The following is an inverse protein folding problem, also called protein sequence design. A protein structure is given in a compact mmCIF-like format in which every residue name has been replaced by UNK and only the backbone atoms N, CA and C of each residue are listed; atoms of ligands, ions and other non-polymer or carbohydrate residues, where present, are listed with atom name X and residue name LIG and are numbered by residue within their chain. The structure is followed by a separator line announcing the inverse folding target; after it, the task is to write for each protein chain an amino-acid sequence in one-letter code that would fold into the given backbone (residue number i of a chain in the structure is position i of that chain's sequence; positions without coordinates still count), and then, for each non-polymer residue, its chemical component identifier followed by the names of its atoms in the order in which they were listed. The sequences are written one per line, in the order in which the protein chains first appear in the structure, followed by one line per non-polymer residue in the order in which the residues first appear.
data_IF_157690259425
#
_entry.id   IF_157690259425
#
_cell.length_a   1.000
_cell.length_b   1.000
_cell.length_c   1.000
_cell.angle_alpha   90.00
_cell.angle_beta   90.00
_cell.angle_gamma   90.00
#
_symmetry.space_group_name_H-M   'P 1'
#
loop_
_entity.id
_entity.type
_entity.pdbx_description
1 polymer ?
#
# COMPACT_ATOMS: atom_id res chain seq x y z
N UNK A 1 1.14 -0.22 -11.00
CA UNK A 1 0.74 -0.87 -9.72
C UNK A 1 1.75 -2.19 -9.86
N UNK A 2 2.24 -2.55 -9.01
CA UNK A 2 3.44 -3.73 -8.20
C UNK A 2 2.86 -3.97 -7.25
N UNK A 3 2.68 -5.35 -7.30
CA UNK A 3 2.65 -6.45 -6.27
C UNK A 3 4.16 -7.19 -6.33
N UNK A 4 4.40 -7.22 -4.90
CA UNK A 4 5.02 -8.43 -4.61
C UNK A 4 5.20 -9.33 -4.29
N UNK A 5 3.90 -9.96 -5.01
CA UNK A 5 3.16 -11.87 -4.92
C UNK A 5 3.32 -12.24 -5.57
N UNK A 6 4.92 -13.17 -5.91
CA UNK A 6 5.30 -13.67 -7.33
C UNK A 6 4.48 -15.47 -7.25
N UNK A 7 3.93 -15.37 -6.71
CA UNK A 7 3.37 -17.21 -6.45
C UNK A 7 1.89 -17.61 -5.59
N UNK A 8 1.49 -18.33 -5.99
CA UNK A 8 0.60 -18.98 -5.12
C UNK A 8 0.52 -19.32 -3.96
N UNK A 9 1.95 -20.02 -3.89
CA UNK A 9 2.96 -21.02 -2.86
C UNK A 9 3.14 -19.66 -1.69
N UNK A 10 3.12 -18.51 -1.57
CA UNK A 10 3.86 -17.76 -1.27
C UNK A 10 3.15 -17.21 0.37
N UNK A 11 4.12 -17.73 1.39
CA UNK A 11 3.06 -17.09 2.37
C UNK A 11 3.71 -16.24 3.11
N UNK A 12 2.95 -14.81 3.26
CA UNK A 12 3.00 -13.81 3.58
C UNK A 12 2.01 -13.09 4.53
N UNK A 13 2.37 -12.19 5.34
CA UNK A 13 1.33 -11.53 5.72
C UNK A 13 0.52 -10.57 5.78
N UNK A 14 1.47 -10.00 4.51
CA UNK A 14 1.24 -8.75 4.17
C UNK A 14 0.77 -8.83 2.32
N UNK A 15 -0.18 -8.20 1.85
CA UNK A 15 -0.20 -7.90 0.36
C UNK A 15 0.10 -6.52 0.44
N UNK A 16 1.47 -5.87 -0.13
CA UNK A 16 1.75 -4.68 -0.32
C UNK A 16 1.33 -4.00 -1.88
N UNK A 17 1.14 -3.43 -2.37
CA UNK A 17 1.20 -3.15 -3.82
C UNK A 17 2.17 -1.40 -3.68
N UNK A 18 2.66 -1.54 -5.00
CA UNK A 18 3.40 -0.19 -5.22
C UNK A 18 2.94 0.55 -6.20
N UNK A 19 2.69 1.86 -6.05
CA UNK A 19 2.00 3.16 -6.62
C UNK A 19 3.16 3.89 -7.66
N UNK A 20 2.69 4.31 -8.73
CA UNK A 20 3.68 5.06 -9.35
C UNK A 20 4.50 6.43 -9.01
N UNK A 21 3.91 7.22 -8.21
CA UNK A 21 3.98 8.20 -7.18
C UNK A 21 2.92 8.52 -5.75
N UNK A 22 3.34 9.24 -5.36
CA UNK A 22 3.09 9.61 -3.99
C UNK A 22 1.15 9.95 -3.89
N UNK A 23 1.00 10.83 -4.93
CA UNK A 23 -0.37 11.30 -4.96
C UNK A 23 -1.14 10.73 -5.18
N UNK A 24 -0.35 9.68 -6.50
CA UNK A 24 -1.39 9.09 -6.77
C UNK A 24 -1.85 7.71 -5.80
N UNK A 25 -0.97 7.43 -4.63
CA UNK A 25 -0.92 6.70 -3.51
C UNK A 25 -1.95 7.04 -2.21
N UNK A 26 -1.92 8.57 -2.45
CA UNK A 26 -3.24 9.66 -1.76
C UNK A 26 -4.24 8.66 -2.12
N UNK A 27 -4.67 9.15 -3.40
CA UNK A 27 -5.76 9.00 -4.22
C UNK A 27 -6.68 7.36 -4.07
N UNK A 28 -5.10 6.79 -3.79
CA UNK A 28 -6.08 5.39 -4.14
C UNK A 28 -6.33 4.78 -2.60
N UNK A 29 -5.65 5.45 -1.72
CA UNK A 29 -5.68 5.54 -0.19
C UNK A 29 -7.37 5.79 0.32
N UNK A 30 -7.46 7.35 -0.68
CA UNK A 30 -9.05 7.55 0.08
C UNK A 30 -10.18 6.94 -0.79
N UNK A 31 -9.60 6.52 -1.66
CA UNK A 31 -11.06 5.93 -2.69
C UNK A 31 -11.39 4.61 -1.99
N UNK A 32 -10.32 3.52 -1.61
CA UNK A 32 -10.23 2.74 -0.78
C UNK A 32 -11.41 2.97 0.25
N UNK A 33 -10.73 3.88 1.09
CA UNK A 33 -11.42 4.33 2.49
C UNK A 33 -13.12 4.32 2.68
N UNK A 34 -13.43 5.32 0.99
CA UNK A 34 -14.93 5.77 0.82
C UNK A 34 -15.20 4.27 0.07
N UNK A 35 -14.91 3.33 -0.33
CA UNK A 35 -15.31 2.18 -0.45
C UNK A 35 -15.36 1.00 1.04
N UNK A 36 -15.05 1.68 1.89
CA UNK A 36 -14.92 0.55 3.27
C UNK A 36 -13.59 0.04 3.20
N UNK A 37 -12.85 -0.28 2.03
CA UNK A 37 -12.15 -0.59 2.31
C UNK A 37 -10.85 -0.42 3.08
N UNK A 38 -10.71 -0.99 4.31
CA UNK A 38 -9.10 -0.42 5.24
C UNK A 38 -7.50 -1.13 4.77
N UNK A 39 -6.92 -0.16 4.57
CA UNK A 39 -5.41 -0.02 3.99
C UNK A 39 -4.72 -0.01 5.24
N UNK A 40 -2.93 0.08 5.27
CA UNK A 40 -2.01 -0.52 6.10
C UNK A 40 -0.84 0.55 5.46
N UNK A 41 -0.21 1.71 5.95
CA UNK A 41 1.17 2.26 5.91
C UNK A 41 1.78 1.81 7.01
N UNK A 42 2.60 0.18 6.63
CA UNK A 42 3.02 -0.64 7.98
C UNK A 42 4.05 -0.02 8.80
N UNK A 43 5.16 1.01 8.16
CA UNK A 43 6.17 1.24 8.69
C UNK A 43 5.96 2.86 8.45
N UNK A 44 4.90 3.57 8.06
CA UNK A 44 4.78 5.06 7.45
C UNK A 44 5.23 5.66 6.40
N UNK A 45 6.22 6.44 6.91
CA UNK A 45 7.01 6.76 5.84
C UNK A 45 8.60 6.76 5.81
N UNK A 46 8.85 5.69 6.71
CA UNK A 46 9.89 4.66 6.70
C UNK A 46 10.17 4.99 8.51
N UNK A 47 10.54 4.12 8.84
CA UNK A 47 11.31 4.23 10.47
C UNK A 47 12.02 5.12 10.78
N UNK A 48 13.27 5.51 10.19
CA UNK A 48 13.80 6.70 9.86
C UNK A 48 13.44 7.99 10.34
N UNK A 49 12.22 8.26 9.66
CA UNK A 49 11.15 9.30 9.74
C UNK A 49 10.00 9.73 10.79
N UNK A 50 10.62 8.69 11.77
CA UNK A 50 9.16 8.44 12.55
C UNK A 50 9.54 9.48 14.17
N UNK A 51 8.89 10.05 14.93
CA UNK A 51 9.59 11.00 16.12
C UNK A 51 10.01 10.14 16.64
N UNK A 52 10.08 8.56 17.40
CA UNK A 52 10.61 8.08 18.06
C UNK A 52 12.30 7.77 17.77
N UNK A 53 12.30 7.69 15.97
CA UNK A 53 13.85 7.29 15.96
C UNK A 53 14.41 8.73 15.24
N UNK A 54 13.77 10.24 15.62
CA UNK A 54 13.89 11.31 14.68
C UNK A 54 15.80 11.36 14.98
N UNK A 55 16.33 11.03 16.08
CA UNK A 55 17.26 11.61 16.46
C UNK A 55 18.61 10.58 16.21
N UNK A 56 17.89 9.16 15.59
CA UNK A 56 19.14 8.49 15.06
C UNK A 56 19.78 8.37 14.33
N UNK A 57 21.21 8.61 13.87
CA UNK A 57 22.20 8.76 12.94
C UNK A 57 21.92 7.85 11.81
N UNK A 58 21.66 7.57 10.92
CA UNK A 58 21.97 7.12 9.73
C UNK A 58 22.46 7.55 8.57
N UNK A 59 22.64 6.25 7.63
CA UNK A 59 23.06 6.48 6.23
C UNK A 59 21.91 6.75 5.26
N UNK A 60 22.11 7.23 3.99
CA UNK A 60 21.07 7.44 2.87
C UNK A 60 20.53 6.33 2.95
N UNK A 61 18.66 6.21 2.96
CA UNK A 61 18.18 5.36 2.60
C UNK A 61 17.72 5.73 1.14
N UNK A 62 18.01 5.68 0.08
CA UNK A 62 17.30 6.23 -1.05
C UNK A 62 15.95 5.43 -1.55
N UNK A 63 16.22 3.62 -1.54
CA UNK A 63 14.82 3.21 -1.70
C UNK A 63 14.19 2.68 -0.66
N UNK A 64 14.57 3.07 0.37
CA UNK A 64 13.26 3.76 1.92
C UNK A 64 12.18 4.77 1.29
N UNK A 65 12.84 5.67 1.24
CA UNK A 65 12.98 6.87 0.67
C UNK A 65 11.64 7.26 -0.54
N UNK A 66 12.36 6.69 -1.43
CA UNK A 66 11.62 6.23 -2.95
C UNK A 66 10.19 5.46 -2.38
N UNK A 67 10.61 4.07 -1.89
CA UNK A 67 9.00 3.16 -2.18
C UNK A 67 7.79 4.11 -0.42
N UNK A 68 8.61 4.57 0.23
CA UNK A 68 7.61 4.46 1.75
C UNK A 68 6.73 5.47 1.28
N UNK A 69 6.65 6.20 0.51
CA UNK A 69 5.38 7.15 0.18
C UNK A 69 4.54 6.81 -0.72
N UNK A 70 4.87 5.96 -1.66
CA UNK A 70 3.98 5.11 -2.64
C UNK A 70 3.93 3.57 -2.38
N UNK A 71 3.86 3.28 -1.53
CA UNK A 71 2.83 1.57 -1.29
C UNK A 71 1.77 1.69 -0.10
N UNK A 72 1.20 0.69 -0.61
CA UNK A 72 -0.34 0.28 0.51
C UNK A 72 -0.49 -0.70 0.82
N UNK A 73 -0.57 -0.96 2.20
CA UNK A 73 -0.88 -2.71 2.26
C UNK A 73 -2.37 -2.95 1.98
N UNK A 74 -2.93 -3.81 1.24
CA UNK A 74 -3.93 -4.22 1.20
C UNK A 74 -4.67 -5.19 2.26
N UNK A 75 -6.19 -5.56 2.28
CA UNK A 75 -6.57 -6.56 3.34
C UNK A 75 -5.88 -7.70 2.91
N UNK A 76 -5.37 -8.75 3.55
CA UNK A 76 -4.98 -10.17 3.41
C UNK A 76 -4.99 -10.63 4.87
N UNK A 77 -5.95 -11.42 4.90
CA UNK A 77 -6.20 -12.09 6.21
C UNK A 77 -6.73 -13.44 5.88
N UNK A 78 -6.82 -14.13 6.86
CA UNK A 78 -7.43 -15.92 6.64
C UNK A 78 -8.77 -15.93 6.46
N UNK A 79 -9.72 -16.59 5.63
CA UNK A 79 -11.12 -16.40 5.39
C UNK A 79 -11.51 -15.05 5.27
N UNK A 80 -10.46 -14.15 4.03
CA UNK A 80 -10.92 -13.36 3.13
C UNK A 80 -11.85 -13.96 1.95
N UNK A 81 -13.58 -13.70 2.06
CA UNK A 81 -14.23 -13.92 1.04
C UNK A 81 -14.39 -13.34 -0.48
N UNK A 82 -14.97 -14.19 -1.53
CA UNK A 82 -14.75 -14.29 -2.53
C UNK A 82 -15.20 -12.41 -3.18
N UNK A 83 -16.40 -12.42 -2.26
CA UNK A 83 -17.08 -11.00 -2.46
C UNK A 83 -16.27 -9.80 -1.85
N UNK A 84 -15.56 -10.02 -0.68
CA UNK A 84 -14.57 -9.16 -0.08
C UNK A 84 -13.30 -9.07 -1.47
N UNK A 85 -13.23 -10.18 -1.75
CA UNK A 85 -11.90 -9.71 -2.79
C UNK A 85 -12.44 -9.05 -4.11
N UNK A 86 -13.88 -8.96 -4.50
CA UNK A 86 -14.37 -8.55 -5.86
C UNK A 86 -14.61 -6.84 -5.40
N UNK A 87 -15.10 -6.91 -4.32
CA UNK A 87 -15.04 -5.19 -3.36
C UNK A 87 -14.01 -4.07 -3.05
N UNK A 88 -12.91 -5.16 -2.43
CA UNK A 88 -11.13 -4.85 -2.77
C UNK A 88 -11.07 -4.43 -4.69
N UNK A 89 -11.04 -5.22 -5.15
CA UNK A 89 -11.15 -5.22 -7.25
C UNK A 89 -11.53 -3.78 -7.26
N UNK A 90 -13.08 -3.91 -7.21
CA UNK A 90 -13.65 -2.87 -7.63
C UNK A 90 -13.50 -1.00 -7.09
N UNK A 91 -12.90 -1.42 -5.89
CA UNK A 91 -12.47 0.00 -5.27
C UNK A 91 -11.16 0.49 -6.08
N UNK A 92 -10.41 -0.75 -6.21
CA UNK A 92 -9.09 -0.39 -7.24
C UNK A 92 -9.37 -0.34 -8.72
N UNK A 93 -10.27 -0.30 -9.30
CA UNK A 93 -10.39 0.17 -10.25
C UNK A 93 -11.43 1.49 -10.66
N UNK A 94 -11.57 1.91 -9.61
CA UNK A 94 -12.23 3.04 -9.15
C UNK A 94 -11.47 3.89 -9.02
N UNK A 95 -10.26 3.77 -7.95
CA UNK A 95 -9.45 4.30 -7.59
C UNK A 95 -8.23 4.62 -9.18
N UNK A 96 -8.12 3.67 -10.08
CA UNK A 96 -7.63 3.95 -11.05
C UNK A 96 -7.78 4.72 -12.46
N UNK A 97 -8.93 4.91 -12.01
CA UNK A 97 -9.95 5.60 -13.10
C UNK A 97 -9.69 7.13 -12.47
N UNK A 98 -10.06 7.47 -11.30
CA UNK A 98 -9.79 8.65 -10.77
C UNK A 98 -8.51 9.39 -10.45
N UNK A 99 -7.54 8.53 -10.22
CA UNK A 99 -5.83 8.87 -10.01
C UNK A 99 -5.73 9.09 -12.10
N UNK A 100 -6.10 8.45 -12.55
CA UNK A 100 -5.13 8.23 -14.75
C UNK A 100 -4.24 7.93 -14.36
N UNK A 101 -3.42 7.30 -13.15
CA UNK A 101 -1.66 7.35 -13.51
C UNK A 101 -1.32 5.42 -13.28
N UNK A 102 -2.57 4.57 -13.87
CA UNK A 102 -1.72 3.34 -14.05
C UNK A 102 -2.75 2.45 -14.67
#
# INVERSE_FOLDING_TARGET
LTTFHASRKQVTPYWIALFPDAATTDIVEQVLEDHGVGTRRWWSRGCHRMPAYADVPHGPLPVTEDVADRYLGLPLYRGLSEEDAERIHAALLDARDRAEAW
#
